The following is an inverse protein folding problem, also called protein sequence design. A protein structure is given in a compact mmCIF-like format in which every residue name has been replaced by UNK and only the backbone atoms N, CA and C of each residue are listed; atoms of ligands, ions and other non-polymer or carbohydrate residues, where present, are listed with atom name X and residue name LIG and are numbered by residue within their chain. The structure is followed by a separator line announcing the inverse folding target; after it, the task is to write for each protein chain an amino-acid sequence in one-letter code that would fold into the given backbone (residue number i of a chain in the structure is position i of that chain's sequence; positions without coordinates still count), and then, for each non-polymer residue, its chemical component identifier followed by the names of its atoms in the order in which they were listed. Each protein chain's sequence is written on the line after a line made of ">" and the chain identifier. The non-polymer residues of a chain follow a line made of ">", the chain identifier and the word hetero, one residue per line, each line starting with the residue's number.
data_IF_889228405333
#
_entry.id   IF_889228405333
#
_cell.length_a   1.000
_cell.length_b   1.000
_cell.length_c   1.000
_cell.angle_alpha   90.00
_cell.angle_beta   90.00
_cell.angle_gamma   90.00
#
_symmetry.space_group_name_H-M   'P 1'
#
loop_
_entity.id
_entity.type
_entity.pdbx_description
1 polymer ?
#
# COMPACT_ATOMS: atom_id res chain seq x y z
N UNK A 1 -8.37 17.11 3.23
CA UNK A 1 -8.29 16.62 1.62
C UNK A 1 -7.08 15.78 2.04
N UNK A 2 -7.45 14.70 1.39
CA UNK A 2 -6.23 13.58 1.35
C UNK A 2 -5.12 13.67 -0.28
N UNK A 3 -3.80 14.18 -0.35
CA UNK A 3 -2.74 14.59 -1.20
C UNK A 3 -3.46 13.10 -2.26
N UNK A 4 -3.29 13.47 -3.67
CA UNK A 4 -3.33 12.58 -4.40
C UNK A 4 -2.26 12.21 -5.21
N UNK A 5 -1.77 10.47 -5.03
CA UNK A 5 -0.36 10.74 -5.80
C UNK A 5 -0.31 10.19 -6.69
N UNK A 6 0.90 10.66 -7.44
CA UNK A 6 0.65 9.85 -8.90
C UNK A 6 1.69 8.42 -8.92
N UNK A 7 0.99 7.68 -10.27
CA UNK A 7 1.78 6.28 -10.02
C UNK A 7 3.18 6.37 -9.44
N UNK A 8 3.51 7.14 -10.44
CA UNK A 8 5.41 7.45 -9.68
C UNK A 8 5.41 7.63 -8.66
N UNK A 9 4.90 8.41 -7.89
CA UNK A 9 4.83 8.83 -6.48
C UNK A 9 5.20 7.29 -5.81
N UNK A 10 3.81 6.79 -5.61
CA UNK A 10 3.79 5.41 -5.28
C UNK A 10 4.80 4.51 -5.49
N UNK A 11 5.32 3.97 -6.65
CA UNK A 11 6.12 3.21 -6.90
C UNK A 11 7.50 3.71 -6.03
N UNK A 12 7.99 5.19 -6.08
CA UNK A 12 8.93 5.56 -4.98
C UNK A 12 8.86 5.64 -4.16
N UNK A 13 7.66 5.73 -3.55
CA UNK A 13 7.51 5.48 -2.00
C UNK A 13 7.43 3.93 -1.53
N UNK A 14 6.83 2.73 -2.34
CA UNK A 14 7.44 1.50 -2.50
C UNK A 14 8.60 1.03 -2.49
N UNK A 15 9.73 1.90 -3.25
CA UNK A 15 10.54 0.97 -3.38
C UNK A 15 10.50 0.32 -4.56
N UNK A 16 9.90 0.38 -5.45
CA UNK A 16 9.44 -0.42 -6.64
C UNK A 16 9.23 0.26 -7.68
N UNK A 17 9.11 -0.44 -9.48
CA UNK A 17 9.78 0.06 -10.25
C UNK A 17 7.96 0.33 -11.07
N UNK A 18 7.53 1.40 -11.67
CA UNK A 18 5.91 1.31 -12.10
C UNK A 18 4.65 0.48 -12.12
N UNK A 19 6.01 0.12 -12.67
CA UNK A 19 4.83 -1.54 -13.01
C UNK A 19 4.42 -2.27 -11.69
N UNK A 20 4.26 -1.92 -10.74
CA UNK A 20 3.82 -2.64 -9.74
C UNK A 20 2.86 -2.08 -9.41
N UNK A 21 2.74 -0.77 -9.51
CA UNK A 21 1.85 0.50 -8.85
C UNK A 21 0.41 0.07 -9.77
N UNK A 22 1.02 0.11 -11.67
CA UNK A 22 -0.09 0.38 -12.45
C UNK A 22 -0.47 -1.54 -12.45
N UNK A 23 -0.16 -2.01 -12.27
CA UNK A 23 -0.92 -3.41 -11.89
C UNK A 23 -2.05 -3.76 -10.66
N UNK A 24 -1.23 -2.89 -9.69
CA UNK A 24 -2.64 -2.68 -8.40
C UNK A 24 -3.66 -1.98 -9.21
N UNK A 25 -3.55 -1.58 -9.87
CA UNK A 25 -4.40 -0.31 -10.35
C UNK A 25 -5.02 -0.89 -11.80
N UNK A 26 -4.77 -1.66 -12.38
CA UNK A 26 -5.07 -2.87 -13.26
C UNK A 26 -6.16 -3.67 -12.57
N UNK A 27 -5.68 -4.62 -11.77
CA UNK A 27 -6.16 -5.36 -11.07
C UNK A 27 -7.49 -4.83 -9.55
N UNK A 28 -7.58 -3.91 -9.90
CA UNK A 28 -8.39 -3.22 -8.71
C UNK A 28 -7.80 -3.56 -7.63
N UNK A 29 -6.82 -3.64 -6.93
CA UNK A 29 -6.17 -3.86 -5.53
C UNK A 29 -5.76 -2.93 -4.78
N UNK A 30 -5.94 -1.88 -5.40
CA UNK A 30 -5.75 -0.46 -4.23
C UNK A 30 -6.90 0.44 -4.98
N UNK A 31 -7.42 1.11 -3.93
CA UNK A 31 -8.52 2.35 -4.49
C UNK A 31 -7.51 3.50 -5.24
N UNK A 32 -8.25 4.06 -6.34
CA UNK A 32 -7.62 4.85 -7.06
C UNK A 32 -8.92 5.75 -7.63
N UNK A 33 -8.36 6.98 -8.00
CA UNK A 33 -9.29 7.88 -8.83
C UNK A 33 -8.56 8.50 -10.16
N UNK A 34 -9.77 8.78 -10.70
CA UNK A 34 -9.06 9.11 -12.10
C UNK A 34 -9.72 10.56 -12.15
N UNK A 35 -8.97 11.06 -12.73
CA UNK A 35 -8.75 12.45 -12.94
C UNK A 35 -8.87 13.08 -14.19
N UNK A 36 -9.53 12.79 -14.95
CA UNK A 36 -9.43 12.91 -16.32
C UNK A 36 -8.51 11.68 -16.77
N UNK A 37 -7.99 11.90 -17.43
CA UNK A 37 -7.15 10.84 -17.58
C UNK A 37 -6.16 10.31 -17.40
N UNK A 38 -5.81 10.96 -15.76
CA UNK A 38 -4.75 10.59 -15.12
C UNK A 38 -5.32 10.00 -13.71
N UNK A 39 -4.42 8.95 -13.70
CA UNK A 39 -4.69 8.04 -12.42
C UNK A 39 -4.06 8.55 -11.20
N UNK A 40 -4.88 8.50 -10.06
CA UNK A 40 -4.18 9.34 -9.08
C UNK A 40 -4.60 8.05 -8.16
N UNK A 41 -3.87 8.25 -6.71
CA UNK A 41 -3.85 7.46 -5.66
C UNK A 41 -4.26 8.08 -4.19
N UNK A 42 -4.96 8.17 -3.76
CA UNK A 42 -5.11 8.98 -2.48
C UNK A 42 -3.86 8.09 -1.78
N UNK A 43 -3.32 9.25 -0.61
CA UNK A 43 -2.51 8.93 0.47
C UNK A 43 -2.85 7.77 1.13
N UNK A 44 -3.82 7.59 1.99
CA UNK A 44 -4.71 6.63 2.40
C UNK A 44 -4.69 5.61 1.77
N UNK A 45 -5.25 5.69 0.88
CA UNK A 45 -5.44 4.20 0.08
C UNK A 45 -3.86 3.50 -0.14
N UNK A 46 -2.89 4.17 -0.36
CA UNK A 46 -1.54 3.98 -0.05
C UNK A 46 -0.85 3.48 1.16
N UNK A 47 -1.94 4.07 2.11
CA UNK A 47 -1.23 4.03 3.73
C UNK A 47 -1.69 2.31 3.93
N UNK A 48 -3.46 2.61 3.74
CA UNK A 48 -3.92 1.02 3.87
C UNK A 48 -3.40 -0.07 3.12
N UNK A 49 -2.75 -0.02 1.98
CA UNK A 49 -2.51 -0.99 1.48
C UNK A 49 -0.96 -1.76 1.94
N UNK A 50 -0.07 -0.50 2.06
CA UNK A 50 0.95 -0.78 3.12
C UNK A 50 0.64 -2.01 4.32
N UNK A 51 -0.51 -1.15 5.08
CA UNK A 51 -0.88 -1.65 5.96
C UNK A 51 -1.56 -3.46 6.19
N UNK A 52 -2.36 -2.97 5.06
CA UNK A 52 -2.86 -4.60 4.60
C UNK A 52 -1.61 -5.49 4.52
N UNK A 53 -0.57 -5.17 3.94
CA UNK A 53 0.41 -6.32 3.39
C UNK A 53 1.51 -6.24 4.25
N UNK A 54 1.55 -5.55 5.52
CA UNK A 54 2.66 -5.73 6.82
C UNK A 54 2.73 -6.89 7.40
N UNK A 55 3.81 -7.26 7.18
CA UNK A 55 3.91 -8.88 7.89
C UNK A 55 5.07 -8.72 9.11
N UNK A 56 4.25 -8.81 10.45
CA UNK A 56 4.88 -8.45 11.15
C UNK A 56 5.79 -10.05 11.88
N UNK A 57 7.20 -9.37 12.46
CA UNK A 57 7.74 -10.75 12.65
C UNK A 57 7.36 -11.10 13.79
N UNK A 58 7.87 -12.81 13.28
CA UNK A 58 7.58 -13.54 14.31
C UNK A 58 8.27 -13.51 15.93
N UNK A 59 7.94 -13.39 16.53
CA UNK A 59 8.29 -12.60 18.03
C UNK A 59 8.30 -14.49 18.85
N UNK A 60 9.13 -14.81 19.60
CA UNK A 60 9.35 -15.69 19.96
C UNK A 60 9.13 -15.30 21.66
N UNK A 61 8.54 -14.70 22.50
CA UNK A 61 8.67 -14.18 23.97
C UNK A 61 7.74 -15.22 24.44
N UNK A 62 9.02 -15.98 25.52
CA UNK A 62 8.24 -16.96 26.03
C UNK A 62 7.28 -17.03 27.00
N UNK A 63 7.26 -15.42 27.79
CA UNK A 63 5.44 -15.42 28.12
C UNK A 63 4.69 -14.72 27.10
N UNK A 64 4.78 -14.20 26.19
CA UNK A 64 3.41 -14.15 25.06
C UNK A 64 2.95 -15.14 24.28
N UNK A 65 3.71 -16.19 23.95
CA UNK A 65 2.90 -17.23 23.26
C UNK A 65 2.02 -17.40 23.77
N UNK A 66 2.15 -17.07 24.38
CA UNK A 66 1.25 -16.96 24.76
C UNK A 66 0.40 -16.11 24.50
N UNK A 67 0.58 -16.19 24.12
CA UNK A 67 -0.48 -15.75 24.00
C UNK A 67 -0.53 -15.17 23.71
N UNK A 68 -0.70 -15.19 23.59
CA UNK A 68 -0.31 -14.71 23.60
C UNK A 68 -0.73 -15.34 22.89
N UNK A 69 -0.63 -15.31 22.96
CA UNK A 69 -0.26 -15.32 22.64
C UNK A 69 -0.54 -14.92 22.87
#
# INVERSE_FOLDING_TARGET
>A
VDRLLSVQEVADRLGTGVRFPRRLVEERRITFVKVGRHVRIPEWALEAYVAENTVQPITLRPNVLRRAA
#
